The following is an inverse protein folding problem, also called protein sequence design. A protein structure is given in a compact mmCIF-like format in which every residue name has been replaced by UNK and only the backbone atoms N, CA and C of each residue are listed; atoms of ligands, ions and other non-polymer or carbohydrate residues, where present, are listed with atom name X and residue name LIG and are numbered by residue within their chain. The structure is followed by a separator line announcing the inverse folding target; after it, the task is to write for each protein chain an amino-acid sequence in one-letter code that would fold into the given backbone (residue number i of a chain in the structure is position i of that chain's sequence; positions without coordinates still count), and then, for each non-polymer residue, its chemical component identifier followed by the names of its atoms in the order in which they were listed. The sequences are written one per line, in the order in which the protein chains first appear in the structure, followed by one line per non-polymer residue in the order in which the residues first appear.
data_IF_013807078924
#
_entry.id   IF_013807078924
#
_cell.length_a   1.000
_cell.length_b   1.000
_cell.length_c   1.000
_cell.angle_alpha   90.00
_cell.angle_beta   90.00
_cell.angle_gamma   90.00
#
_symmetry.space_group_name_H-M   'P 1'
#
loop_
_entity.id
_entity.type
_entity.pdbx_description
1 polymer ?
#
# COMPACT_ATOMS: atom_id res chain seq x y z
N UNK A 1 -20.96 -19.99 -22.59
CA UNK A 1 -21.39 -19.24 -23.32
C UNK A 1 -21.38 -19.15 -24.65
N UNK A 2 -21.85 -18.76 -25.73
CA UNK A 2 -22.19 -19.68 -27.03
C UNK A 2 -21.13 -18.11 -27.94
N UNK A 3 -20.46 -17.88 -27.11
CA UNK A 3 -19.09 -16.95 -28.19
C UNK A 3 -17.72 -17.71 -27.59
N UNK A 4 -17.35 -18.60 -26.80
CA UNK A 4 -16.34 -18.78 -26.40
C UNK A 4 -16.45 -20.48 -26.64
N UNK A 5 -16.18 -21.37 -27.57
CA UNK A 5 -16.69 -22.76 -27.39
C UNK A 5 -15.60 -23.36 -26.56
N UNK A 6 -16.28 -23.30 -25.46
CA UNK A 6 -15.04 -24.14 -24.22
C UNK A 6 -14.80 -25.83 -24.15
N UNK A 7 -15.80 -25.54 -24.95
CA UNK A 7 -16.08 -27.30 -24.83
C UNK A 7 -15.70 -28.03 -26.44
N UNK A 8 -15.68 -27.42 -27.35
CA UNK A 8 -14.90 -27.82 -28.12
C UNK A 8 -13.45 -28.06 -28.32
N UNK A 9 -12.75 -27.68 -27.15
CA UNK A 9 -11.23 -27.26 -27.26
C UNK A 9 -10.59 -28.56 -26.78
N UNK A 10 -11.67 -29.51 -25.90
CA UNK A 10 -11.42 -30.91 -25.21
C UNK A 10 -11.55 -31.88 -26.02
N UNK A 11 -12.20 -31.20 -27.37
CA UNK A 11 -12.75 -32.65 -28.56
C UNK A 11 -11.53 -32.71 -29.44
N UNK A 12 -10.31 -32.24 -29.41
CA UNK A 12 -9.23 -32.50 -30.18
C UNK A 12 -8.61 -33.58 -30.65
N UNK A 13 -8.56 -34.29 -31.44
CA UNK A 13 -7.99 -36.11 -32.07
C UNK A 13 -6.31 -36.39 -31.58
N UNK A 14 -5.60 -34.80 -31.41
CA UNK A 14 -4.56 -34.94 -30.55
C UNK A 14 -4.53 -34.87 -29.26
N UNK A 15 -3.81 -36.22 -28.70
CA UNK A 15 -3.82 -35.92 -27.14
C UNK A 15 -2.73 -35.00 -26.60
N UNK A 16 -1.76 -34.86 -27.32
CA UNK A 16 -1.12 -33.39 -26.82
C UNK A 16 -1.57 -32.34 -26.88
N UNK A 17 -2.25 -31.38 -27.83
CA UNK A 17 -3.28 -30.74 -27.92
C UNK A 17 -4.42 -30.29 -26.96
N UNK A 18 -5.04 -31.54 -26.81
CA UNK A 18 -5.50 -32.30 -25.73
C UNK A 18 -5.22 -31.55 -24.39
N UNK A 19 -3.79 -32.53 -23.95
CA UNK A 19 -2.97 -31.92 -23.12
C UNK A 19 -3.12 -30.57 -22.49
N UNK A 20 -2.27 -29.84 -23.44
CA UNK A 20 -1.87 -28.45 -23.12
C UNK A 20 -3.48 -27.76 -23.41
N UNK A 21 -4.34 -27.70 -23.71
CA UNK A 21 -5.79 -27.01 -23.71
C UNK A 21 -6.02 -27.13 -22.31
N UNK A 22 -6.25 -28.35 -22.04
CA UNK A 22 -6.55 -28.67 -20.24
C UNK A 22 -5.61 -28.27 -19.68
N UNK A 23 -4.40 -27.95 -19.65
CA UNK A 23 -3.66 -27.15 -19.05
C UNK A 23 -3.47 -25.91 -18.80
N UNK A 24 -4.30 -25.39 -19.77
CA UNK A 24 -4.57 -23.92 -20.28
C UNK A 24 -5.95 -23.38 -19.23
N UNK A 25 -6.76 -24.59 -19.67
CA UNK A 25 -7.94 -24.33 -18.83
C UNK A 25 -8.08 -24.16 -17.21
N UNK A 26 -7.41 -24.96 -16.37
CA UNK A 26 -6.79 -25.12 -15.20
C UNK A 26 -6.53 -23.83 -14.93
N UNK A 27 -5.29 -23.13 -15.64
CA UNK A 27 -4.53 -22.13 -15.23
C UNK A 27 -5.63 -21.10 -15.65
N UNK A 28 -6.20 -20.78 -16.52
CA UNK A 28 -7.73 -19.80 -16.51
C UNK A 28 -8.18 -19.90 -15.44
N UNK A 29 -8.89 -20.71 -14.93
CA UNK A 29 -9.88 -21.17 -13.60
C UNK A 29 -8.98 -20.75 -12.34
N UNK A 30 -7.64 -21.13 -11.99
CA UNK A 30 -7.12 -20.70 -11.50
C UNK A 30 -6.69 -19.21 -10.92
N UNK A 31 -6.26 -18.50 -11.67
CA UNK A 31 -6.51 -17.03 -12.09
C UNK A 31 -7.83 -16.57 -11.87
N UNK A 32 -8.65 -16.78 -12.28
CA UNK A 32 -9.90 -16.18 -12.46
C UNK A 32 -10.85 -16.82 -10.71
N UNK A 33 -10.33 -17.77 -9.92
CA UNK A 33 -10.46 -18.00 -9.10
C UNK A 33 -10.04 -16.97 -8.29
N UNK A 34 -8.56 -17.12 -8.07
CA UNK A 34 -7.35 -16.29 -7.11
C UNK A 34 -8.09 -14.92 -7.48
N UNK A 35 -8.17 -14.33 -8.60
CA UNK A 35 -8.88 -13.02 -8.33
C UNK A 35 -10.21 -12.47 -7.89
N UNK A 36 -10.99 -13.27 -7.98
CA UNK A 36 -12.28 -13.17 -7.00
C UNK A 36 -11.84 -13.31 -5.14
N UNK A 37 -11.18 -14.48 -5.23
CA UNK A 37 -10.84 -14.33 -3.78
C UNK A 37 -10.31 -13.57 -3.08
N UNK A 38 -8.96 -12.66 -4.03
CA UNK A 38 -8.26 -11.29 -3.49
C UNK A 38 -9.69 -9.67 -3.62
N UNK A 39 -10.01 -10.35 -4.37
CA UNK A 39 -10.90 -9.24 -4.77
C UNK A 39 -11.99 -9.17 -3.51
N UNK A 40 -12.50 -10.07 -3.28
CA UNK A 40 -14.04 -9.97 -2.44
C UNK A 40 -13.38 -10.77 -1.39
N UNK A 41 -12.85 -11.38 -0.66
CA UNK A 41 -12.45 -12.20 0.51
C UNK A 41 -11.02 -11.40 1.35
N UNK A 42 -10.31 -12.02 0.94
CA UNK A 42 -8.47 -11.46 1.41
C UNK A 42 -7.65 -11.50 0.29
N UNK A 43 -6.40 -10.55 0.52
CA UNK A 43 -5.77 -10.35 0.07
C UNK A 43 -4.33 -10.07 0.65
N UNK A 44 -3.64 -10.56 0.45
CA UNK A 44 -1.89 -11.29 1.18
C UNK A 44 -0.87 -9.84 0.70
N UNK A 45 -0.52 -8.86 1.50
CA UNK A 45 0.47 -8.23 1.03
C UNK A 45 1.78 -7.93 2.23
N UNK A 46 2.86 -7.51 2.11
CA UNK A 46 3.83 -7.54 2.85
C UNK A 46 4.02 -6.18 3.09
N UNK A 47 4.81 -5.98 4.51
CA UNK A 47 5.00 -4.88 5.25
C UNK A 47 6.52 -4.38 4.77
N UNK A 48 6.53 -3.16 3.93
CA UNK A 48 7.74 -2.74 3.14
C UNK A 48 8.33 -1.48 4.01
N UNK A 49 7.81 -1.22 5.18
CA UNK A 49 8.36 0.10 5.98
C UNK A 49 7.69 -0.20 7.50
N UNK A 50 8.32 0.36 7.74
CA UNK A 50 8.76 0.43 10.06
C UNK A 50 7.60 1.42 10.61
N UNK A 51 6.61 2.02 9.86
CA UNK A 51 5.94 2.52 10.21
C UNK A 51 4.69 2.17 11.39
N UNK A 52 4.45 1.30 11.43
CA UNK A 52 3.88 0.52 12.12
C UNK A 52 4.79 -0.75 13.25
N UNK A 53 6.28 -0.71 13.07
CA UNK A 53 7.29 -1.17 13.53
C UNK A 53 6.59 -1.20 15.53
N UNK A 54 6.96 -2.73 15.87
CA UNK A 54 6.68 -3.41 17.41
C UNK A 54 5.43 -3.78 17.25
N UNK A 55 4.59 -3.40 16.11
CA UNK A 55 3.16 -3.79 15.99
C UNK A 55 3.24 -4.90 15.08
N UNK A 56 3.55 -4.23 13.56
CA UNK A 56 4.03 -5.36 12.26
C UNK A 56 5.68 -4.74 11.98
N UNK A 57 6.11 -5.83 11.67
CA UNK A 57 7.53 -6.29 11.14
C UNK A 57 7.81 -6.05 9.60
N UNK A 58 8.83 -5.27 9.48
CA UNK A 58 9.70 -5.36 7.71
C UNK A 58 9.42 -6.17 7.73
N UNK A 59 9.04 -6.76 6.52
CA UNK A 59 9.51 -8.56 6.23
C UNK A 59 7.86 -8.67 6.31
N UNK A 60 7.07 -8.81 7.58
CA UNK A 60 5.80 -9.59 7.60
C UNK A 60 4.69 -9.46 6.22
N UNK A 61 3.97 -10.90 6.00
CA UNK A 61 3.30 -11.26 5.11
C UNK A 61 1.75 -11.51 6.38
N UNK A 62 1.03 -10.27 5.12
CA UNK A 62 -0.13 -10.20 5.99
C UNK A 62 -1.48 -10.97 5.32
N UNK A 63 -2.48 -11.22 5.83
CA UNK A 63 -4.13 -11.28 5.25
C UNK A 63 -5.06 -10.46 5.38
N UNK A 64 -4.73 -9.65 4.88
CA UNK A 64 -6.39 -8.38 4.79
C UNK A 64 -7.91 -8.76 4.66
N UNK A 65 -8.50 -8.91 5.55
CA UNK A 65 -9.70 -9.74 5.12
C UNK A 65 -10.15 -8.82 4.38
N UNK A 66 -11.25 -8.88 3.33
CA UNK A 66 -12.30 -7.62 3.13
C UNK A 66 -13.66 -7.90 3.38
N UNK A 67 -13.89 -9.17 3.77
CA UNK A 67 -15.33 -9.20 4.96
C UNK A 67 -15.46 -8.37 6.23
N UNK A 68 -14.22 -8.17 6.78
CA UNK A 68 -14.69 -7.25 7.45
C UNK A 68 -14.90 -5.81 8.19
N UNK A 69 -14.59 -5.21 6.17
CA UNK A 69 -15.50 -3.65 6.47
C UNK A 69 -16.64 -3.97 5.15
N UNK A 70 -15.99 -4.62 4.54
CA UNK A 70 -17.15 -5.55 3.33
C UNK A 70 -16.33 -5.11 1.94
N UNK A 71 -16.14 -5.65 1.01
CA UNK A 71 -15.63 -5.40 -0.04
C UNK A 71 -15.87 -4.51 -0.90
N UNK A 72 -14.56 -4.47 -1.52
CA UNK A 72 -15.07 -3.00 -2.31
C UNK A 72 -15.30 -3.20 -3.99
N UNK A 73 -16.50 -2.85 -4.76
CA UNK A 73 -16.46 -3.65 -6.30
C UNK A 73 -15.72 -2.43 -6.80
N UNK A 74 -14.68 -3.28 -7.78
CA UNK A 74 -13.47 -2.41 -8.42
C UNK A 74 -14.00 -1.27 -9.37
N UNK A 75 -13.30 0.04 -9.24
CA UNK A 75 -13.47 0.64 -10.07
C UNK A 75 -13.13 0.62 -11.42
N UNK A 76 -12.49 -0.23 -11.46
CA UNK A 76 -11.28 -0.70 -13.35
C UNK A 76 -11.89 -2.37 -13.36
N UNK A 77 -13.15 -2.79 -13.60
CA UNK A 77 -13.64 -4.43 -13.31
C UNK A 77 -12.98 -4.73 -14.54
N UNK A 78 -12.39 -4.32 -15.47
CA UNK A 78 -11.48 -4.99 -16.40
C UNK A 78 -10.07 -5.12 -16.39
N UNK A 79 -9.14 -5.60 -14.93
CA UNK A 79 -7.46 -6.10 -15.07
C UNK A 79 -7.08 -6.63 -14.94
N UNK A 80 -6.22 -7.33 -15.28
CA UNK A 80 -5.35 -8.22 -15.14
C UNK A 80 -5.20 -8.44 -13.38
N UNK A 81 -5.12 -9.82 -13.38
CA UNK A 81 -5.14 -10.85 -12.25
C UNK A 81 -3.81 -10.54 -11.26
N UNK A 82 -4.14 -10.53 -10.41
CA UNK A 82 -2.41 -10.50 -9.55
C UNK A 82 -1.88 -9.54 -9.86
N UNK A 83 -1.99 -8.55 -10.33
CA UNK A 83 -1.02 -7.24 -11.22
C UNK A 83 -1.68 -5.50 -10.40
N UNK A 84 -1.24 -4.90 -9.70
CA UNK A 84 -1.67 -3.87 -9.10
C UNK A 84 -2.26 -2.66 -10.24
N UNK A 85 -1.05 -2.10 -10.58
CA UNK A 85 -1.06 -1.30 -12.29
C UNK A 85 -0.55 -1.31 -13.13
N UNK A 86 0.82 -1.58 -13.02
CA UNK A 86 1.64 -1.99 -14.09
C UNK A 86 2.48 -3.29 -14.76
N UNK A 87 1.82 -3.89 -15.61
CA UNK A 87 2.39 -5.23 -15.72
C UNK A 87 3.89 -4.91 -16.47
N UNK A 88 4.52 -6.15 -15.15
CA UNK A 88 6.10 -5.99 -15.10
C UNK A 88 7.01 -6.33 -16.30
N UNK A 89 6.39 -7.24 -17.24
CA UNK A 89 7.09 -7.32 -18.17
C UNK A 89 6.80 -6.18 -19.94
N UNK A 90 6.03 -5.95 -19.40
CA UNK A 90 4.97 -4.75 -20.70
C UNK A 90 5.22 -3.60 -20.72
N UNK A 91 5.43 -3.62 -19.73
CA UNK A 91 5.57 -1.08 -19.04
C UNK A 91 3.96 -1.06 -19.14
N UNK A 92 3.07 -1.74 -19.60
CA UNK A 92 1.97 -1.39 -19.97
C UNK A 92 0.84 -1.15 -18.72
N UNK A 93 -0.26 -0.56 -18.70
CA UNK A 93 -1.37 -0.59 -17.74
C UNK A 93 -1.87 -2.05 -17.44
N UNK A 94 -2.05 -2.34 -16.12
CA UNK A 94 -2.32 -3.87 -15.87
C UNK A 94 -4.53 -3.80 -16.23
N UNK A 95 -5.13 -2.76 -16.38
CA UNK A 95 -6.32 -2.69 -16.19
C UNK A 95 -6.69 -1.40 -17.36
N UNK A 96 -7.86 -1.74 -18.14
CA UNK A 96 -8.68 -0.96 -18.94
C UNK A 96 -9.46 0.49 -18.58
N UNK A 97 -9.33 1.45 -19.04
CA UNK A 97 -9.33 2.80 -18.28
C UNK A 97 -10.96 2.83 -18.95
N UNK A 98 -11.48 2.09 -19.14
CA UNK A 98 -13.28 1.83 -19.42
C UNK A 98 -13.62 -0.02 -19.69
N UNK A 99 -15.03 -0.34 -19.05
CA UNK A 99 -15.63 0.81 -18.34
C UNK A 99 -15.00 1.17 -16.80
N UNK A 100 -15.43 2.31 -16.17
CA UNK A 100 -14.81 3.20 -15.41
C UNK A 100 -16.27 2.66 -14.20
N UNK A 101 -16.24 2.37 -13.34
CA UNK A 101 -17.15 2.23 -11.96
C UNK A 101 -17.04 3.24 -10.81
N UNK A 102 -18.13 4.00 -10.60
CA UNK A 102 -18.09 4.66 -9.21
C UNK A 102 -17.65 3.76 -7.63
N UNK A 103 -17.12 4.62 -7.29
CA UNK A 103 -17.30 4.28 -5.62
C UNK A 103 -18.62 3.19 -5.34
N UNK A 104 -18.86 1.68 -4.77
CA UNK A 104 -19.64 0.93 -4.37
C UNK A 104 -18.83 0.12 -3.36
N UNK A 105 -19.64 -0.13 -2.30
CA UNK A 105 -18.62 -0.64 -0.61
C UNK A 105 -19.74 -2.40 -0.51
N UNK A 106 -19.44 -3.07 -0.57
CA UNK A 106 -20.73 -4.19 -0.18
C UNK A 106 -20.35 -3.98 1.06
N UNK A 107 -21.60 -4.56 1.75
CA UNK A 107 -21.92 -4.31 3.51
C UNK A 107 -20.71 -5.29 4.27
N UNK A 108 -19.73 -4.61 4.83
CA UNK A 108 -19.44 -5.87 5.73
C UNK A 108 -19.86 -6.48 7.13
N UNK A 109 -18.95 -7.99 7.39
CA UNK A 109 -19.63 -8.35 9.01
C UNK A 109 -19.18 -7.76 10.20
N UNK A 110 -18.30 -6.73 9.86
CA UNK A 110 -17.77 -5.49 10.88
C UNK A 110 -18.02 -4.13 10.56
N UNK A 111 -18.05 -3.33 11.73
CA UNK A 111 -17.66 -1.82 11.59
C UNK A 111 -16.10 -1.51 12.11
N UNK A 112 -15.86 -0.28 11.07
CA UNK A 112 -14.64 0.08 11.68
C UNK A 112 -14.51 0.47 12.84
N UNK A 113 -13.26 0.65 13.37
CA UNK A 113 -13.32 0.78 15.09
C UNK A 113 -11.65 1.49 15.64
N UNK A 114 -12.01 3.16 15.79
CA UNK A 114 -10.26 3.12 16.18
C UNK A 114 -9.46 2.27 16.78
N UNK A 115 -8.10 2.62 16.23
CA UNK A 115 -7.46 1.92 16.54
C UNK A 115 -7.11 0.16 15.76
N UNK A 116 -8.13 0.16 14.98
CA UNK A 116 -7.96 -0.83 13.91
C UNK A 116 -6.26 -0.55 13.21
N UNK A 117 -5.67 -1.70 12.83
CA UNK A 117 -5.35 -1.24 11.68
C UNK A 117 -5.59 -1.72 9.96
N UNK A 118 -6.00 -0.47 9.46
CA UNK A 118 -6.05 -0.80 8.16
C UNK A 118 -5.63 -0.69 6.97
N UNK A 119 -6.04 -1.38 5.67
CA UNK A 119 -5.42 -1.47 4.94
C UNK A 119 -5.95 -0.26 3.86
N UNK A 120 -5.64 0.57 3.13
CA UNK A 120 -6.60 2.12 2.16
C UNK A 120 -5.38 2.38 1.09
N UNK A 121 -6.26 2.59 -0.17
CA UNK A 121 -5.82 3.21 -1.11
C UNK A 121 -4.93 4.72 -0.69
N UNK A 122 -4.16 5.28 -1.53
CA UNK A 122 -2.99 6.33 -0.80
C UNK A 122 -4.25 7.46 -1.22
N UNK A 123 -4.25 8.31 -0.42
CA UNK A 123 -5.38 9.05 -0.45
C UNK A 123 -4.72 10.63 -1.56
N UNK A 124 -3.41 10.83 -1.48
CA UNK A 124 -2.48 12.08 -2.22
C UNK A 124 -3.52 11.86 -3.89
N UNK A 125 -4.43 12.80 -4.09
CA UNK A 125 -4.94 12.74 -5.33
C UNK A 125 -5.04 11.66 -6.35
N UNK A 126 -5.48 12.03 -7.58
CA UNK A 126 -5.23 10.91 -8.49
C UNK A 126 -4.23 10.55 -9.80
N UNK A 127 -3.83 12.20 -9.73
CA UNK A 127 -2.52 12.45 -10.50
C UNK A 127 -0.77 11.38 -9.70
N UNK A 128 -0.22 10.88 -10.53
CA UNK A 128 1.25 10.24 -10.99
C UNK A 128 2.04 10.56 -11.67
N UNK A 129 3.51 10.58 -11.72
CA UNK A 129 4.10 10.33 -12.56
C UNK A 129 4.99 9.12 -12.78
N UNK A 130 4.64 8.59 -14.06
CA UNK A 130 5.13 6.85 -14.00
C UNK A 130 6.15 6.63 -13.95
N UNK A 131 7.49 7.28 -13.60
CA UNK A 131 9.02 6.99 -13.28
C UNK A 131 8.97 7.35 -11.59
N UNK A 132 8.69 8.35 -11.54
CA UNK A 132 9.23 8.94 -9.62
C UNK A 132 7.18 8.90 -8.78
N UNK A 133 7.02 7.23 -8.46
CA UNK A 133 5.66 7.63 -7.72
C UNK A 133 5.70 7.73 -6.16
N UNK A 134 6.76 7.52 -5.89
CA UNK A 134 7.25 8.21 -4.21
C UNK A 134 8.54 9.16 -4.32
N UNK A 135 8.28 10.57 -3.47
CA UNK A 135 7.05 10.93 -3.24
C UNK A 135 6.24 11.23 -4.48
N UNK A 136 5.06 11.62 -3.84
CA UNK A 136 3.80 12.19 -4.79
C UNK A 136 3.59 13.07 -5.71
N UNK A 137 3.19 13.20 -6.56
CA UNK A 137 3.30 13.95 -7.57
C UNK A 137 3.12 15.64 -7.02
N UNK A 138 2.14 15.70 -5.91
CA UNK A 138 2.05 17.38 -5.45
C UNK A 138 3.23 17.47 -4.51
N UNK A 139 4.06 16.25 -4.26
CA UNK A 139 5.15 16.44 -3.26
C UNK A 139 6.20 17.31 -4.28
N UNK A 140 6.34 16.23 -5.39
CA UNK A 140 7.18 16.59 -6.68
C UNK A 140 7.26 18.05 -7.37
N UNK A 141 5.65 18.35 -7.19
CA UNK A 141 5.94 19.83 -8.24
C UNK A 141 6.05 20.66 -6.82
N UNK A 142 5.69 20.22 -5.40
CA UNK A 142 6.14 21.60 -5.24
C UNK A 142 7.39 21.74 -4.60
N UNK A 143 8.51 20.89 -4.69
CA UNK A 143 9.42 20.21 -4.42
C UNK A 143 10.51 21.05 -5.86
N UNK A 144 10.29 20.27 -7.04
CA UNK A 144 11.04 20.54 -8.40
C UNK A 144 9.97 22.13 -9.14
N UNK A 145 8.99 21.73 -9.20
CA UNK A 145 8.00 22.98 -9.53
C UNK A 145 7.25 22.44 -10.65
N UNK A 146 6.03 22.57 -10.99
CA UNK A 146 4.89 21.86 -11.97
C UNK A 146 5.76 22.19 -13.40
N UNK A 147 6.27 23.13 -13.66
CA UNK A 147 6.89 22.83 -15.30
C UNK A 147 8.06 21.83 -15.31
N UNK A 148 9.20 22.05 -14.53
CA UNK A 148 9.94 21.13 -14.38
C UNK A 148 9.11 19.43 -14.65
N UNK A 149 8.52 19.00 -13.87
CA UNK A 149 7.66 18.03 -13.43
C UNK A 149 7.00 17.09 -14.82
N UNK A 150 6.29 18.39 -15.19
CA UNK A 150 5.77 18.07 -16.78
C UNK A 150 6.89 17.96 -18.03
N UNK A 151 7.69 18.34 -18.63
CA UNK A 151 8.51 18.98 -19.48
C UNK A 151 9.79 17.39 -18.78
N UNK A 152 10.00 17.35 -18.26
CA UNK A 152 11.53 16.40 -18.10
C UNK A 152 10.53 14.98 -17.64
N UNK A 153 10.41 15.01 -18.74
CA UNK A 153 10.10 13.34 -19.10
C UNK A 153 10.94 12.40 -19.02
N UNK A 154 12.35 12.35 -18.91
CA UNK A 154 13.23 11.51 -18.48
C UNK A 154 13.42 11.29 -17.34
N UNK A 155 13.03 12.43 -16.27
CA UNK A 155 13.28 11.65 -15.03
C UNK A 155 12.09 11.10 -14.36
N UNK A 156 10.99 12.17 -14.61
CA UNK A 156 9.77 11.91 -14.18
C UNK A 156 8.76 10.78 -14.93
N UNK A 157 8.68 10.62 -16.37
CA UNK A 157 7.92 10.00 -17.53
C UNK A 157 6.66 10.76 -17.61
N UNK A 158 5.67 10.12 -17.91
CA UNK A 158 4.40 10.84 -18.16
C UNK A 158 3.67 11.14 -17.23
N UNK A 159 2.99 12.26 -16.82
CA UNK A 159 1.94 12.52 -15.71
C UNK A 159 0.55 11.40 -16.04
N UNK A 160 0.20 10.95 -15.34
CA UNK A 160 -0.96 10.35 -15.97
C UNK A 160 -1.74 10.25 -14.77
N UNK A 161 -3.97 9.76 -14.94
CA UNK A 161 -4.38 9.66 -14.17
C UNK A 161 -3.98 8.42 -13.40
N UNK A 162 -4.73 7.82 -12.23
CA UNK A 162 -4.69 6.03 -11.41
C UNK A 162 -5.91 6.27 -11.04
N UNK A 163 -6.94 5.33 -11.77
CA UNK A 163 -8.11 5.09 -10.46
C UNK A 163 -7.74 4.59 -9.06
N UNK A 164 -8.36 4.95 -8.25
CA UNK A 164 -8.36 4.40 -6.68
C UNK A 164 -7.87 3.46 -6.43
N UNK A 165 -8.83 2.57 -7.28
CA UNK A 165 -8.46 0.66 -6.70
C UNK A 165 -6.96 0.32 -7.15
N UNK A 166 -6.30 1.28 -8.27
CA UNK A 166 -4.94 1.04 -8.55
C UNK A 166 -4.01 1.80 -8.02
N UNK A 167 -3.86 2.94 -7.18
CA UNK A 167 -3.37 3.30 -6.36
C UNK A 167 -2.49 2.60 -4.95
N UNK A 168 -1.30 2.80 -4.79
CA UNK A 168 -0.66 2.47 -3.59
C UNK A 168 -1.50 1.90 -2.48
N UNK A 169 -1.21 0.45 -1.76
CA UNK A 169 -2.02 0.37 -0.81
C UNK A 169 -1.20 1.00 0.47
N UNK A 170 -1.50 1.66 1.41
CA UNK A 170 -1.25 1.75 2.55
C UNK A 170 -1.43 1.18 3.77
N UNK A 171 -0.95 0.65 4.86
CA UNK A 171 -1.16 0.44 6.07
C UNK A 171 -1.15 0.87 7.35
N UNK A 172 -2.10 2.10 8.18
CA UNK A 172 -1.95 2.42 8.33
C UNK A 172 -2.91 2.26 10.55
N UNK A 173 -2.84 2.91 11.34
CA UNK A 173 -3.54 2.81 12.72
C UNK A 173 -4.43 3.41 12.62
N UNK A 174 -6.08 3.59 12.65
CA UNK A 174 -7.23 4.66 12.25
C UNK A 174 -7.39 4.80 13.81
N UNK A 175 -6.90 6.12 13.81
CA UNK A 175 -6.67 6.87 15.02
C UNK A 175 -7.49 7.89 15.32
N UNK A 176 -8.96 8.04 14.34
CA UNK A 176 -10.15 8.61 14.33
C UNK A 176 -11.29 8.19 13.60
N UNK A 177 -12.59 8.30 14.09
CA UNK A 177 -13.50 8.41 13.54
C UNK A 177 -14.25 9.42 12.62
N UNK A 178 -14.96 9.59 11.78
CA UNK A 178 -16.02 10.47 11.07
C UNK A 178 -17.23 11.01 12.29
N UNK A 179 -16.28 12.47 12.61
CA UNK A 179 -16.95 13.25 13.93
C UNK A 179 -16.48 12.98 14.86
N UNK A 180 -15.48 12.86 15.07
CA UNK A 180 -14.10 12.71 15.90
C UNK A 180 -13.18 14.15 16.17
N UNK A 181 -13.09 14.57 17.14
CA UNK A 181 -12.37 16.22 16.95
C UNK A 181 -10.83 15.23 17.53
N UNK A 182 -9.88 15.38 16.26
CA UNK A 182 -8.33 14.82 16.81
C UNK A 182 -7.71 16.06 16.95
N UNK A 183 -6.90 16.02 18.09
CA UNK A 183 -5.56 17.47 18.48
C UNK A 183 -4.42 16.51 19.31
N UNK A 184 -3.34 16.72 18.71
CA UNK A 184 -2.21 16.56 19.17
C UNK A 184 -1.44 17.21 19.78
N UNK A 185 -1.03 17.05 20.76
CA UNK A 185 -0.77 18.03 22.19
C UNK A 185 0.79 17.36 22.89
N UNK A 186 1.89 18.13 22.00
CA UNK A 186 2.81 17.68 22.85
C UNK A 186 3.23 15.74 22.19
N UNK A 187 2.83 15.81 21.29
CA UNK A 187 2.99 14.47 20.40
C UNK A 187 2.08 13.47 20.97
N UNK A 188 1.11 13.89 21.80
CA UNK A 188 -0.21 12.98 22.72
C UNK A 188 -1.18 13.33 21.50
N UNK A 189 -1.70 12.25 21.55
CA UNK A 189 -3.08 12.10 20.50
C UNK A 189 -4.19 12.34 21.43
N UNK A 190 -5.21 13.53 21.49
CA UNK A 190 -6.24 13.73 21.81
C UNK A 190 -7.68 13.42 20.90
N UNK A 191 -8.42 12.88 21.16
CA UNK A 191 -9.93 12.25 20.52
C UNK A 191 -10.80 12.74 21.42
N UNK A 192 -11.57 13.72 21.06
CA UNK A 192 -12.98 14.11 21.59
C UNK A 192 -12.95 15.40 22.82
N UNK A 193 -11.55 15.49 23.04
CA UNK A 193 -10.60 16.38 24.86
C UNK A 193 -10.19 15.49 25.39
N UNK A 194 -9.88 13.61 24.78
CA UNK A 194 -9.19 12.84 26.12
C UNK A 194 -8.32 12.15 25.15
N UNK A 195 -6.96 11.73 25.94
CA UNK A 195 -6.33 11.19 25.36
C UNK A 195 -6.16 9.62 24.90
N UNK A 196 -6.06 9.57 23.72
CA UNK A 196 -6.29 8.55 22.44
C UNK A 196 -5.37 7.29 22.92
N UNK A 197 -5.62 6.34 22.55
CA UNK A 197 -4.79 4.82 23.14
C UNK A 197 -3.24 5.65 22.70
N UNK A 198 -2.07 4.75 23.43
CA UNK A 198 -1.60 5.30 23.21
C UNK A 198 -0.61 3.86 23.17
N UNK A 199 0.06 3.63 22.69
CA UNK A 199 0.71 2.17 22.23
C UNK A 199 2.22 2.07 22.90
N UNK A 200 2.49 1.16 23.81
CA UNK A 200 3.32 1.28 24.60
C UNK A 200 4.84 1.30 23.92
N UNK A 201 5.30 0.65 22.44
CA UNK A 201 6.15 0.79 21.87
C UNK A 201 6.09 1.91 20.68
N UNK A 202 5.18 3.22 21.14
CA UNK A 202 5.22 4.46 19.99
C UNK A 202 6.44 4.67 20.06
N UNK A 203 7.29 5.49 18.37
CA UNK A 203 8.38 5.59 18.19
C UNK A 203 8.14 7.10 18.28
N UNK A 204 9.17 7.74 18.38
CA UNK A 204 8.86 9.43 17.91
C UNK A 204 10.58 9.98 17.74
N UNK A 205 10.79 11.00 16.90
CA UNK A 205 12.09 11.01 16.52
C UNK A 205 12.96 12.25 17.70
N UNK A 206 13.62 11.82 17.87
CA UNK A 206 14.65 12.80 18.91
C UNK A 206 15.96 12.55 18.60
N UNK A 207 16.23 14.08 18.76
CA UNK A 207 17.39 14.90 18.41
C UNK A 207 18.35 14.71 19.13
N UNK A 208 19.69 13.55 18.97
CA UNK A 208 20.61 13.26 20.21
C UNK A 208 21.82 13.40 19.30
N UNK A 209 22.57 14.33 20.64
CA UNK A 209 23.78 14.41 20.51
C UNK A 209 24.96 13.64 21.09
N UNK A 210 25.83 13.02 20.17
CA UNK A 210 26.63 12.22 20.90
C UNK A 210 28.19 12.70 21.26
N UNK A 211 28.88 12.10 21.87
CA UNK A 211 30.21 12.31 22.36
C UNK A 211 31.43 11.50 21.19
N UNK A 212 31.46 11.37 20.21
CA UNK A 212 32.31 11.24 18.95
C UNK A 212 31.15 11.42 17.65
N UNK A 213 32.33 11.26 16.79
CA UNK A 213 31.76 11.14 14.96
C UNK A 213 30.55 9.77 14.38
N UNK A 214 29.92 9.02 15.76
CA UNK A 214 29.82 7.53 14.60
C UNK A 214 28.95 7.01 16.03
N UNK A 215 27.56 6.55 15.63
CA UNK A 215 26.74 5.71 16.18
C UNK A 215 27.33 4.19 15.61
N UNK A 216 27.33 3.54 17.24
CA UNK A 216 27.85 2.39 17.03
C UNK A 216 26.52 1.38 16.80
N UNK A 217 26.28 0.63 16.15
CA UNK A 217 25.40 -0.16 15.47
C UNK A 217 25.29 -1.11 16.21
N UNK A 218 25.68 -1.78 17.11
CA UNK A 218 25.14 -2.67 18.53
C UNK A 218 24.46 -2.31 19.78
N UNK A 219 24.84 -0.90 19.66
CA UNK A 219 24.45 -0.01 20.54
C UNK A 219 23.04 0.61 20.03
N UNK A 220 22.61 0.63 18.68
CA UNK A 220 21.24 0.75 18.18
C UNK A 220 20.50 -0.63 18.13
N UNK A 221 21.13 -1.25 17.80
CA UNK A 221 20.50 -2.69 18.16
C UNK A 221 19.66 -3.14 19.33
N UNK A 222 20.74 -2.50 20.18
CA UNK A 222 20.41 -3.03 21.81
C UNK A 222 19.25 -2.55 22.39
N UNK A 223 19.11 -1.08 21.79
CA UNK A 223 18.27 -0.35 22.10
C UNK A 223 16.87 -0.33 21.29
N UNK A 224 17.11 -0.97 20.31
CA UNK A 224 16.11 -1.70 19.37
C UNK A 224 15.17 0.07 18.52
N UNK A 225 16.69 0.10 18.13
CA UNK A 225 16.47 1.26 17.04
C UNK A 225 16.93 1.04 16.00
N UNK A 226 15.72 1.70 15.00
CA UNK A 226 15.94 0.50 13.45
C UNK A 226 16.07 1.96 12.59
N UNK A 227 15.68 2.83 12.55
CA UNK A 227 15.85 4.27 12.01
C UNK A 227 16.12 5.31 12.85
N UNK A 228 17.29 5.99 11.71
CA UNK A 228 17.72 7.27 11.94
C UNK A 228 18.93 7.96 10.79
N UNK A 229 19.42 8.90 11.23
CA UNK A 229 20.04 9.77 9.79
C UNK A 229 20.73 10.73 10.50
N UNK A 230 21.84 10.95 10.50
CA UNK A 230 22.88 12.41 10.52
C UNK A 230 22.11 13.66 9.99
N UNK A 231 22.27 14.40 10.92
CA UNK A 231 21.90 16.18 10.62
C UNK A 231 23.05 16.68 9.91
N UNK A 232 22.88 17.69 9.25
CA UNK A 232 23.99 18.43 8.87
C UNK A 232 24.89 18.56 9.97
N UNK A 233 24.79 19.24 10.98
CA UNK A 233 25.59 19.56 12.46
C UNK A 233 26.31 18.29 12.95
N UNK A 234 27.59 18.81 13.57
CA UNK A 234 28.31 17.88 13.61
C UNK A 234 27.71 16.77 15.09
N UNK A 235 28.03 15.58 14.94
CA UNK A 235 27.48 14.84 15.78
C UNK A 235 26.28 14.66 16.47
N UNK A 236 25.28 15.22 15.95
CA UNK A 236 23.95 14.95 16.15
C UNK A 236 23.31 14.15 15.08
N UNK A 237 22.12 13.03 15.63
CA UNK A 237 21.22 12.25 14.42
C UNK A 237 20.17 12.42 14.58
N UNK A 238 19.29 12.18 14.67
CA UNK A 238 17.76 12.25 14.41
C UNK A 238 17.71 10.22 14.99
N UNK A 239 16.91 10.06 15.61
CA UNK A 239 16.71 8.67 16.10
C UNK A 239 15.44 8.35 16.18
N UNK A 240 15.14 7.59 15.39
CA UNK A 240 13.55 7.14 15.72
C UNK A 240 13.69 5.67 17.12
N UNK A 241 12.35 6.38 18.16
CA UNK A 241 12.94 5.14 19.49
C UNK A 241 11.37 5.28 20.36
N UNK A 242 11.58 4.73 21.04
CA UNK A 242 10.67 4.97 22.25
C UNK A 242 10.63 5.80 23.22
N UNK A 243 9.81 6.20 23.78
CA UNK A 243 9.81 7.50 24.71
C UNK A 243 10.79 6.69 25.86
N UNK A 244 10.72 5.31 25.96
CA UNK A 244 11.62 5.02 27.57
C UNK A 244 12.68 4.54 27.19
N UNK A 245 13.45 4.47 25.98
CA UNK A 245 14.47 4.24 25.16
C UNK A 245 15.30 5.99 25.46
N UNK A 246 14.29 7.00 24.66
CA UNK A 246 14.81 8.22 25.10
C UNK A 246 15.23 8.89 26.02
#
# INVERSE_FOLDING_TARGET
TKFIPWGTWKQSKNPTIQGILGWVDDILFALVAVYLVNLFIFQNYQIPSSSLEKSLLVGDYLFVSKLSYGPRVPNTPLSFPLVQNTLPILNCKSYLDWPLWGYHRVKGLGQVERDDIVVFNFPAGDTITERVQNPDYYTLINEYGRERVLLDKATFGEVIYRPVDKRENYVKRLIALPGDTLQIINGIVHINGEIGYQPECMQHNYLVTIKGNSLNPKMLEKFGISEGYRTPVENEFILNMSASTA
#
